data_IF_011155237374
#
_entry.id   IF_011155237374
#
_cell.length_a   1.000
_cell.length_b   1.000
_cell.length_c   1.000
_cell.angle_alpha   90.00
_cell.angle_beta   90.00
_cell.angle_gamma   90.00
#
_symmetry.space_group_name_H-M   'P 1'
#
loop_
_entity.id
_entity.type
_entity.pdbx_description
1 polymer ?
#
# COMPACT_ATOMS: atom_id res chain seq x y z
N UNK A 1 -22.61 30.13 -1.03
CA UNK A 1 -22.35 29.93 0.74
C UNK A 1 -22.81 28.87 0.97
N UNK A 2 -22.91 27.74 1.18
CA UNK A 2 -23.58 26.69 1.39
C UNK A 2 -22.77 25.49 1.59
N UNK A 3 -21.27 25.93 2.17
CA UNK A 3 -20.30 24.65 2.77
C UNK A 3 -21.27 24.12 3.57
N UNK A 4 -21.63 22.77 3.50
CA UNK A 4 -22.23 21.87 4.37
C UNK A 4 -21.17 21.33 5.02
N UNK A 5 -21.26 20.40 6.05
CA UNK A 5 -20.57 19.84 7.49
C UNK A 5 -18.82 18.83 6.59
N UNK A 6 -19.01 18.88 5.42
CA UNK A 6 -18.12 17.96 4.88
C UNK A 6 -17.44 18.24 3.64
N UNK A 7 -16.59 20.05 3.63
CA UNK A 7 -16.33 20.75 2.89
C UNK A 7 -14.86 20.29 1.97
N UNK A 8 -14.03 19.50 2.63
CA UNK A 8 -12.69 18.94 1.98
C UNK A 8 -12.54 17.22 1.76
N UNK A 9 -13.23 16.86 3.07
CA UNK A 9 -13.23 15.31 2.74
C UNK A 9 -14.01 14.71 2.17
N UNK A 10 -15.56 15.30 1.92
CA UNK A 10 -16.30 14.70 1.05
C UNK A 10 -16.09 14.93 -0.43
N UNK A 11 -15.48 16.05 -1.12
CA UNK A 11 -15.07 16.12 -2.32
C UNK A 11 -13.46 14.68 -2.83
N UNK A 12 -12.68 14.59 -1.63
CA UNK A 12 -11.43 13.82 -1.81
C UNK A 12 -11.76 12.57 -1.83
N UNK A 13 -12.92 11.98 -1.13
CA UNK A 13 -13.69 10.90 -1.06
C UNK A 13 -14.39 10.38 -2.70
N UNK A 14 -15.03 11.35 -2.98
CA UNK A 14 -16.13 11.04 -3.86
C UNK A 14 -14.76 11.30 -5.16
N UNK A 15 -13.49 11.90 -5.49
CA UNK A 15 -12.65 11.75 -6.39
C UNK A 15 -12.04 10.19 -6.14
N UNK A 16 -11.55 10.18 -4.97
CA UNK A 16 -11.28 8.23 -4.84
C UNK A 16 -12.05 7.19 -5.11
N UNK A 17 -13.37 7.30 -4.99
CA UNK A 17 -14.31 6.82 -5.66
C UNK A 17 -14.30 6.96 -7.10
N UNK A 18 -14.70 8.22 -7.78
CA UNK A 18 -14.95 8.00 -9.45
C UNK A 18 -13.52 7.68 -10.16
N UNK A 19 -12.12 7.75 -9.01
CA UNK A 19 -11.38 7.48 -10.09
C UNK A 19 -11.02 5.47 -9.62
N UNK A 20 -11.73 4.97 -8.67
CA UNK A 20 -11.85 3.78 -8.33
C UNK A 20 -12.64 3.27 -9.44
N UNK A 21 -13.60 3.62 -9.83
CA UNK A 21 -14.52 2.92 -10.32
C UNK A 21 -14.19 3.13 -12.20
N UNK A 22 -13.55 4.60 -12.80
CA UNK A 22 -12.62 4.67 -13.86
C UNK A 22 -11.85 3.52 -14.07
N UNK A 23 -11.03 3.67 -12.88
CA UNK A 23 -10.01 1.98 -13.30
C UNK A 23 -10.88 0.60 -13.25
N UNK A 24 -11.40 0.67 -12.56
CA UNK A 24 -12.61 -0.70 -12.76
C UNK A 24 -12.98 -1.38 -14.22
N UNK A 25 -13.65 0.29 -14.55
CA UNK A 25 -14.15 -0.03 -16.31
C UNK A 25 -13.06 -0.12 -17.04
N UNK A 26 -11.67 0.47 -16.83
CA UNK A 26 -10.62 0.33 -17.58
C UNK A 26 -10.02 -1.15 -17.71
N UNK A 27 -10.10 -1.75 -16.26
CA UNK A 27 -9.53 -3.08 -16.08
C UNK A 27 -10.47 -4.29 -16.70
N UNK A 28 -11.98 -4.02 -16.37
CA UNK A 28 -12.53 -4.59 -17.35
C UNK A 28 -12.69 -4.86 -18.79
N UNK A 29 -12.30 -3.67 -19.18
CA UNK A 29 -12.24 -3.86 -20.69
C UNK A 29 -10.88 -4.58 -21.16
N UNK A 30 -9.90 -3.97 -20.43
CA UNK A 30 -8.61 -4.78 -20.46
C UNK A 30 -8.27 -6.25 -20.26
N UNK A 31 -9.36 -6.90 -19.20
CA UNK A 31 -9.53 -8.41 -18.70
C UNK A 31 -10.19 -9.16 -20.24
N UNK A 32 -11.16 -8.19 -20.79
CA UNK A 32 -12.41 -8.91 -22.06
C UNK A 32 -11.47 -9.07 -23.30
N UNK A 33 -10.25 -8.35 -23.03
CA UNK A 33 -9.21 -8.46 -23.93
C UNK A 33 -8.37 -9.45 -24.27
N UNK A 34 -7.90 -9.68 -22.74
CA UNK A 34 -6.49 -10.39 -22.24
C UNK A 34 -6.79 -12.12 -22.22
N UNK A 35 -7.97 -12.25 -21.67
CA UNK A 35 -8.65 -13.76 -21.53
C UNK A 35 -7.86 -14.60 -20.61
N UNK A 36 -7.11 -14.07 -19.70
CA UNK A 36 -6.03 -14.78 -19.15
C UNK A 36 -5.53 -14.57 -17.92
N UNK A 37 -6.36 -13.38 -17.42
CA UNK A 37 -5.10 -12.02 -16.49
C UNK A 37 -5.57 -12.38 -14.81
N UNK A 38 -6.47 -12.76 -14.53
CA UNK A 38 -7.84 -12.50 -13.46
C UNK A 38 -7.04 -12.86 -12.34
N UNK A 39 -6.42 -14.54 -12.56
CA UNK A 39 -6.31 -15.45 -11.30
C UNK A 39 -5.21 -15.05 -10.74
N UNK A 40 -4.00 -14.69 -11.30
CA UNK A 40 -2.64 -14.30 -10.58
C UNK A 40 -2.64 -13.23 -9.88
N UNK A 41 -3.09 -11.77 -10.92
CA UNK A 41 -3.18 -10.83 -10.25
C UNK A 41 -3.97 -10.31 -9.37
N UNK A 42 -5.32 -11.06 -9.12
CA UNK A 42 -6.00 -10.76 -7.96
C UNK A 42 -5.58 -11.67 -6.59
N UNK A 43 -5.13 -12.90 -6.48
CA UNK A 43 -3.91 -13.33 -5.60
C UNK A 43 -2.67 -12.35 -5.40
N UNK A 44 -2.14 -11.77 -6.12
CA UNK A 44 -1.54 -10.68 -5.76
C UNK A 44 -1.94 -9.69 -4.76
N UNK A 45 -2.91 -8.77 -5.72
CA UNK A 45 -3.89 -8.25 -4.70
C UNK A 45 -4.49 -8.10 -3.43
N UNK A 46 -4.54 -9.22 -3.38
CA UNK A 46 -5.07 -10.09 -1.99
C UNK A 46 -3.94 -10.16 -0.94
N UNK A 47 -3.21 -10.46 -1.37
CA UNK A 47 -1.47 -10.67 -0.63
C UNK A 47 -0.91 -9.36 -0.12
N UNK A 48 -1.16 -9.06 -0.98
CA UNK A 48 -0.49 -6.97 -1.13
C UNK A 48 -1.84 -6.43 -0.10
N UNK A 49 -3.12 -6.36 -0.10
CA UNK A 49 -4.00 -5.94 0.61
C UNK A 49 -3.75 -6.41 2.29
N UNK A 50 -3.58 -7.50 2.31
CA UNK A 50 -3.35 -8.04 3.47
C UNK A 50 -2.14 -7.72 4.22
N UNK A 51 -1.24 -7.49 3.15
CA UNK A 51 0.53 -7.11 3.73
C UNK A 51 -0.01 -5.72 4.37
N UNK A 52 -0.34 -5.15 3.47
CA UNK A 52 -0.97 -3.48 4.11
C UNK A 52 -2.05 -3.01 5.77
N UNK A 53 -2.58 -3.91 5.61
CA UNK A 53 -3.57 -4.45 6.55
C UNK A 53 -2.62 -4.86 7.54
N UNK A 54 -2.00 -5.50 7.98
CA UNK A 54 -0.83 -6.21 8.82
C UNK A 54 0.28 -4.63 9.36
N UNK A 55 0.61 -4.17 8.40
CA UNK A 55 1.20 -3.05 8.68
C UNK A 55 0.70 -2.07 9.49
N UNK A 56 -0.53 -1.47 8.58
CA UNK A 56 -1.72 -0.55 9.25
C UNK A 56 -1.63 -0.84 10.48
N UNK A 57 -1.91 -2.35 11.24
CA UNK A 57 -2.21 -2.28 11.87
C UNK A 57 -1.05 -2.18 13.15
N UNK A 58 -0.24 -2.93 13.04
CA UNK A 58 1.59 -2.24 13.25
C UNK A 58 1.66 -1.16 13.91
N UNK A 59 2.04 -0.28 12.78
CA UNK A 59 1.72 0.83 13.18
C UNK A 59 0.94 1.58 13.58
N UNK A 60 -0.41 0.96 13.86
CA UNK A 60 -1.28 1.67 14.99
C UNK A 60 -0.72 1.32 16.50
N UNK A 61 -0.37 0.12 16.54
CA UNK A 61 0.06 -0.44 17.57
C UNK A 61 1.45 0.38 18.28
N UNK A 62 2.55 0.48 17.33
CA UNK A 62 3.36 1.25 17.47
C UNK A 62 3.29 3.13 18.32
N UNK A 63 1.78 3.15 17.36
CA UNK A 63 1.61 4.80 18.14
C UNK A 63 1.32 5.11 19.24
N UNK A 64 0.49 3.54 19.73
CA UNK A 64 -0.16 3.89 21.23
C UNK A 64 1.11 3.24 21.91
N UNK A 65 1.88 2.40 21.69
CA UNK A 65 3.01 2.03 22.56
C UNK A 65 3.79 3.03 23.21
N UNK A 66 4.41 3.65 21.96
CA UNK A 66 5.41 5.31 22.23
C UNK A 66 4.34 6.28 22.40
N UNK A 67 5.12 6.39 23.61
CA UNK A 67 5.06 7.91 24.73
C UNK A 67 5.78 8.71 24.53
N UNK A 68 6.24 9.10 23.44
CA UNK A 68 7.49 10.20 23.34
C UNK A 68 6.97 11.44 23.47
N UNK A 69 7.45 12.23 24.22
CA UNK A 69 7.15 13.97 24.51
C UNK A 69 7.36 14.88 23.25
N UNK A 70 8.34 14.05 22.10
CA UNK A 70 8.43 15.15 20.73
C UNK A 70 7.48 14.32 19.96
N UNK A 71 6.46 14.70 19.32
CA UNK A 71 5.90 13.96 18.38
C UNK A 71 6.56 13.99 16.62
N UNK A 72 7.20 14.91 16.44
CA UNK A 72 8.29 14.78 15.22
C UNK A 72 9.08 13.52 15.02
N UNK A 73 9.79 13.53 16.11
CA UNK A 73 10.42 11.96 16.62
C UNK A 73 9.56 10.48 16.48
N UNK A 74 8.40 10.85 17.12
CA UNK A 74 7.69 9.83 17.14
C UNK A 74 7.08 9.56 15.10
N UNK A 75 6.61 10.53 14.85
CA UNK A 75 6.37 10.40 13.37
C UNK A 75 7.51 9.51 12.69
N UNK A 76 9.13 10.45 13.09
CA UNK A 76 10.11 9.64 12.19
C UNK A 76 10.06 7.99 12.17
N UNK A 77 10.05 8.08 13.57
CA UNK A 77 10.27 6.69 14.09
C UNK A 77 9.73 5.38 13.69
N UNK A 78 8.01 5.77 13.89
CA UNK A 78 7.10 5.40 13.29
C UNK A 78 7.00 5.15 11.62
N UNK A 79 7.29 5.93 10.78
CA UNK A 79 7.01 6.20 9.70
C UNK A 79 8.36 4.96 9.18
N UNK A 80 9.49 5.63 9.53
CA UNK A 80 10.85 4.22 9.28
C UNK A 80 10.45 2.75 9.72
N UNK A 81 9.55 2.22 10.98
CA UNK A 81 9.31 1.55 11.45
C UNK A 81 8.24 0.59 10.41
N UNK A 82 7.23 1.28 10.33
CA UNK A 82 6.19 1.41 9.29
C UNK A 82 6.81 0.70 7.77
N UNK A 83 7.74 1.66 7.13
CA UNK A 83 8.66 1.08 6.28
C UNK A 83 9.57 -0.04 6.12
N UNK A 84 10.11 -0.35 7.22
CA UNK A 84 10.67 -1.29 7.64
C UNK A 84 9.61 -2.90 7.40
N UNK A 85 8.76 -2.51 8.48
CA UNK A 85 7.47 -3.67 8.63
C UNK A 85 7.26 -4.03 6.98
N UNK A 86 6.76 -3.04 6.60
CA UNK A 86 6.32 -3.32 4.72
C UNK A 86 7.38 -3.95 4.55
N UNK A 87 8.16 -3.36 3.84
CA UNK A 87 9.26 -4.30 3.40
C UNK A 87 9.86 -5.63 3.89
N UNK A 88 10.08 -6.07 5.16
CA UNK A 88 10.51 -7.08 5.54
C UNK A 88 9.25 -8.24 5.76
N UNK A 89 7.62 -7.37 5.67
CA UNK A 89 6.30 -8.68 5.37
C UNK A 89 6.78 -8.28 4.02
N UNK A 90 7.02 -7.84 3.23
CA UNK A 90 6.68 -8.16 1.54
C UNK A 90 8.16 -9.52 1.43
N UNK A 91 8.97 -9.11 2.27
CA UNK A 91 10.29 -10.48 1.70
C UNK A 91 9.29 -11.61 2.26
N UNK A 92 8.63 -11.80 3.44
CA UNK A 92 9.00 -12.99 4.21
C UNK A 92 7.39 -13.37 3.72
N UNK A 93 6.43 -12.80 3.23
CA UNK A 93 5.50 -13.32 2.34
C UNK A 93 5.98 -13.87 0.77
N UNK A 94 6.90 -14.12 0.20
CA UNK A 94 7.48 -14.09 -1.60
C UNK A 94 6.73 -13.64 -1.61
N UNK A 95 5.95 -12.12 -2.14
CA UNK A 95 5.38 -11.38 -2.87
C UNK A 95 6.39 -11.67 -4.08
N UNK A 96 6.36 -11.89 -5.55
CA UNK A 96 7.04 -11.87 -6.90
C UNK A 96 7.10 -10.81 -7.04
N UNK A 97 6.63 -9.61 -6.52
CA UNK A 97 7.08 -8.35 -6.90
C UNK A 97 8.09 -8.02 -5.89
N UNK A 98 7.89 -8.44 -4.36
CA UNK A 98 9.27 -7.96 -3.33
C UNK A 98 10.39 -9.26 -4.12
N UNK A 99 10.54 -9.89 -3.84
CA UNK A 99 11.30 -11.14 -4.74
C UNK A 99 12.16 -10.21 -5.97
N UNK A 100 11.23 -9.71 -6.99
CA UNK A 100 12.05 -9.42 -7.96
C UNK A 100 12.71 -7.61 -7.85
N UNK A 101 12.10 -6.83 -6.80
CA UNK A 101 12.85 -5.91 -6.50
C UNK A 101 14.22 -6.37 -5.37
N UNK A 102 13.53 -7.24 -4.74
CA UNK A 102 14.91 -7.66 -4.10
C UNK A 102 16.36 -8.19 -5.49
N UNK A 103 15.55 -8.90 -6.26
CA UNK A 103 16.50 -9.41 -6.97
C UNK A 103 17.18 -8.35 -8.17
N UNK A 104 16.67 -7.30 -8.17
CA UNK A 104 17.10 -5.89 -8.90
C UNK A 104 18.40 -5.55 -7.82
N UNK A 105 17.88 -5.16 -6.61
CA UNK A 105 18.65 -4.87 -5.37
C UNK A 105 20.49 -5.58 -5.43
N UNK A 106 20.25 -7.07 -5.33
CA UNK A 106 21.09 -7.96 -5.82
C UNK A 106 22.07 -8.00 -7.14
N UNK A 107 21.43 -7.69 -8.00
CA UNK A 107 21.78 -7.35 -9.65
C UNK A 107 22.65 -5.99 -9.49
N UNK A 108 21.93 -5.06 -8.73
CA UNK A 108 22.33 -3.61 -8.75
C UNK A 108 24.21 -3.69 -7.80
N UNK A 109 24.19 -4.75 -6.89
CA UNK A 109 25.37 -5.03 -5.66
C UNK A 109 26.03 -5.69 -6.18
N UNK A 110 25.97 -6.26 -7.30
CA UNK A 110 26.65 -7.37 -7.75
C UNK A 110 27.67 -6.51 -8.96
N UNK A 111 26.72 -5.35 -9.63
CA UNK A 111 27.43 -4.77 -10.67
C UNK A 111 28.67 -3.36 -10.34
N UNK A 112 28.64 -3.73 -8.92
CA UNK A 112 29.81 -2.54 -8.60
C UNK A 112 31.31 -3.46 -7.68
#
# INVERSE_FOLDING_TARGET
MLMGPMKVGGIALASSIAGTVDFLILFYVMDKKLDHFDSELLKYFLKVTGLSLCMGIGCFFFWKHLSFSNEFLKLCIVGVGGFLMYGLGGVFLKIEQAQKVWGWIEKGIKAY
#
